data_IF_665774721267
#
_entry.id   IF_665774721267
#
_cell.length_a   1.000
_cell.length_b   1.000
_cell.length_c   1.000
_cell.angle_alpha   90.00
_cell.angle_beta   90.00
_cell.angle_gamma   90.00
#
_symmetry.space_group_name_H-M   'P 1'
#
loop_
_entity.id
_entity.type
_entity.pdbx_description
1 polymer ?
#
# COMPACT_ATOMS: atom_id res chain seq x y z
N UNK A 1 30.11 -4.90 7.72
CA UNK A 1 29.00 -3.64 7.56
C UNK A 1 29.25 -2.31 8.31
N UNK A 2 27.28 -1.41 7.71
CA UNK A 2 27.64 -0.50 8.91
C UNK A 2 26.84 -0.69 9.85
N UNK A 3 27.23 -0.86 11.46
CA UNK A 3 26.61 -1.62 12.48
C UNK A 3 25.17 -0.92 12.70
N UNK A 4 24.73 0.43 12.31
CA UNK A 4 22.84 0.61 12.40
C UNK A 4 22.32 -0.09 11.09
N UNK A 5 23.00 -0.72 9.51
CA UNK A 5 22.18 -1.61 9.34
C UNK A 5 22.21 -2.71 9.56
N UNK A 6 23.34 -3.19 10.00
CA UNK A 6 23.30 -4.77 10.78
C UNK A 6 22.26 -4.60 12.10
N UNK A 7 22.04 -3.66 12.63
CA UNK A 7 21.16 -3.62 13.93
C UNK A 7 19.28 -3.54 13.64
N UNK A 8 19.78 -3.04 12.23
CA UNK A 8 18.21 -3.06 12.04
C UNK A 8 18.14 -4.46 11.40
N UNK A 9 18.66 -4.83 10.40
CA UNK A 9 18.53 -6.23 10.12
C UNK A 9 18.01 -7.17 11.29
N UNK A 10 18.59 -7.26 12.16
CA UNK A 10 18.07 -7.92 13.78
C UNK A 10 17.29 -7.32 14.04
N UNK A 11 16.68 -6.18 14.10
CA UNK A 11 15.18 -5.91 15.14
C UNK A 11 14.47 -6.41 14.17
N UNK A 12 14.85 -5.93 12.63
CA UNK A 12 13.63 -6.79 11.41
C UNK A 12 13.12 -8.59 11.47
N UNK A 13 14.66 -8.97 12.44
CA UNK A 13 14.26 -10.23 12.12
C UNK A 13 14.76 -10.61 10.71
N UNK A 14 15.66 -9.97 10.38
CA UNK A 14 16.21 -10.40 9.23
C UNK A 14 17.90 -10.88 9.31
N UNK A 15 18.53 -11.76 8.19
CA UNK A 15 19.76 -12.15 7.85
C UNK A 15 20.61 -11.36 7.36
N UNK A 16 21.55 -10.56 7.55
CA UNK A 16 22.23 -9.56 6.54
C UNK A 16 23.12 -10.03 5.51
N UNK A 17 23.08 -11.53 5.55
CA UNK A 17 23.97 -12.69 4.56
C UNK A 17 23.03 -12.83 3.33
N UNK A 18 22.11 -12.70 3.67
CA UNK A 18 20.38 -13.35 2.73
C UNK A 18 19.72 -11.79 1.92
N UNK A 19 20.59 -10.75 2.33
CA UNK A 19 20.11 -9.52 2.06
C UNK A 19 19.62 -9.33 0.97
N UNK A 20 18.78 -8.55 0.64
CA UNK A 20 18.02 -8.69 -0.75
C UNK A 20 17.58 -7.17 -1.25
N UNK A 21 17.30 -6.31 -2.07
CA UNK A 21 17.10 -4.54 -2.24
C UNK A 21 15.92 -4.54 -1.99
N UNK A 22 14.89 -5.77 -2.06
CA UNK A 22 13.45 -5.69 -1.12
C UNK A 22 13.49 -5.50 0.53
N UNK A 23 14.53 -6.10 1.03
CA UNK A 23 14.60 -6.05 2.47
C UNK A 23 14.88 -4.82 3.28
N UNK A 24 15.98 -3.91 2.14
CA UNK A 24 15.66 -2.80 2.09
C UNK A 24 14.71 -1.50 2.37
N UNK A 25 14.07 -2.04 0.95
CA UNK A 25 12.54 -1.15 0.82
C UNK A 25 11.56 -1.66 2.04
N UNK A 26 11.45 -2.61 2.24
CA UNK A 26 10.10 -3.38 2.87
C UNK A 26 10.58 -3.72 4.90
N UNK A 27 11.96 -3.95 4.68
CA UNK A 27 12.14 -4.15 6.46
C UNK A 27 12.90 -3.12 7.05
N UNK A 28 14.42 -2.24 6.23
CA UNK A 28 14.48 -1.38 6.97
C UNK A 28 13.78 0.05 6.86
N UNK A 29 13.75 0.19 5.64
CA UNK A 29 13.12 1.23 5.46
C UNK A 29 11.64 1.91 6.20
N UNK A 30 10.62 1.13 6.31
CA UNK A 30 9.72 1.29 7.36
C UNK A 30 10.19 1.60 8.88
N UNK A 31 11.08 1.19 9.24
CA UNK A 31 11.30 1.40 10.65
C UNK A 31 12.05 3.23 10.53
N UNK A 32 13.31 3.29 9.70
CA UNK A 32 13.66 4.45 9.66
C UNK A 32 12.26 5.77 9.24
N UNK A 33 11.79 5.50 8.28
CA UNK A 33 10.42 6.26 8.03
C UNK A 33 9.55 6.32 9.10
N UNK A 34 9.28 5.68 9.94
CA UNK A 34 8.31 5.50 11.27
C UNK A 34 8.63 7.00 11.98
N UNK A 35 10.50 7.02 11.64
CA UNK A 35 10.66 7.67 12.78
C UNK A 35 10.25 9.46 12.29
N UNK A 36 10.18 9.69 11.41
CA UNK A 36 9.91 10.73 10.74
C UNK A 36 8.32 11.46 10.62
N UNK A 37 7.51 10.45 10.80
CA UNK A 37 5.83 10.09 10.70
C UNK A 37 5.20 10.40 12.16
N UNK A 38 5.78 9.85 13.21
CA UNK A 38 5.52 10.18 14.64
C UNK A 38 6.16 10.36 15.51
N UNK A 39 7.38 10.50 15.20
CA UNK A 39 8.79 11.26 16.28
C UNK A 39 9.85 11.94 15.59
N UNK A 40 11.11 11.66 15.65
CA UNK A 40 11.94 12.23 15.55
C UNK A 40 13.28 11.65 14.33
N UNK A 41 13.04 12.12 12.80
CA UNK A 41 13.95 11.52 11.84
C UNK A 41 15.43 11.49 12.71
N UNK A 42 15.68 12.22 13.42
CA UNK A 42 17.00 12.18 13.73
C UNK A 42 17.66 11.06 14.14
N UNK A 43 16.39 9.89 14.94
CA UNK A 43 17.09 8.97 15.28
C UNK A 43 17.39 8.06 14.43
N UNK A 44 16.59 7.80 13.17
CA UNK A 44 17.17 7.55 11.75
C UNK A 44 18.64 7.31 11.72
N UNK A 45 18.23 8.58 11.28
CA UNK A 45 19.90 9.53 10.84
C UNK A 45 21.04 9.19 11.47
N UNK A 46 20.87 9.02 13.14
CA UNK A 46 22.07 8.83 13.84
C UNK A 46 22.47 6.83 13.93
N UNK A 47 21.38 6.72 13.84
CA UNK A 47 21.38 5.36 13.53
C UNK A 47 22.32 4.72 12.37
N UNK A 48 21.75 5.35 11.50
CA UNK A 48 22.88 5.27 9.79
C UNK A 48 24.46 5.90 10.09
N UNK A 49 24.46 6.81 11.15
CA UNK A 49 26.18 7.35 11.06
C UNK A 49 26.73 7.02 12.35
N UNK A 50 26.00 6.55 13.34
CA UNK A 50 27.15 5.20 14.54
C UNK A 50 27.75 4.72 14.42
N UNK A 51 29.02 4.33 14.37
CA UNK A 51 30.66 3.12 14.34
C UNK A 51 29.76 2.52 15.72
N UNK A 52 29.10 3.50 16.82
CA UNK A 52 29.22 1.72 18.02
C UNK A 52 28.44 1.48 17.85
N UNK A 53 28.40 0.08 17.77
CA UNK A 53 27.47 -0.96 17.47
C UNK A 53 25.94 -1.07 18.81
N UNK A 54 26.76 -0.63 20.29
CA UNK A 54 25.64 -0.48 21.23
C UNK A 54 24.72 0.54 20.69
N UNK A 55 25.02 1.27 20.84
CA UNK A 55 24.67 2.99 20.27
C UNK A 55 23.48 2.30 19.45
N UNK A 56 23.99 1.80 18.22
CA UNK A 56 22.96 1.13 16.43
C UNK A 56 21.98 0.34 17.40
N UNK A 57 22.24 -0.71 18.08
CA UNK A 57 20.82 -1.71 18.30
C UNK A 57 20.63 -0.68 19.36
N UNK A 58 20.85 0.40 20.30
CA UNK A 58 19.36 0.99 21.10
C UNK A 58 18.45 1.78 20.24
N UNK A 59 19.29 2.20 18.89
CA UNK A 59 18.58 3.54 17.89
C UNK A 59 17.69 2.38 17.00
N UNK A 60 18.49 1.18 16.77
CA UNK A 60 17.49 0.30 15.93
C UNK A 60 16.18 -0.60 16.97
N UNK A 61 16.36 -0.59 17.79
CA UNK A 61 15.26 -1.23 18.83
C UNK A 61 14.50 -0.20 18.79
N UNK A 62 14.45 0.98 19.12
CA UNK A 62 13.59 2.28 19.24
C UNK A 62 12.78 2.49 17.74
N UNK A 63 13.71 2.72 16.84
CA UNK A 63 13.09 2.29 15.86
C UNK A 63 12.05 1.33 15.15
N UNK A 64 11.94 0.64 15.35
CA UNK A 64 11.52 -0.91 15.31
C UNK A 64 9.91 -0.92 16.04
N UNK A 65 10.05 0.23 18.08
CA UNK A 65 9.06 -0.02 18.53
C UNK A 65 8.32 0.79 17.99
N UNK A 66 8.89 2.90 16.76
CA UNK A 66 7.66 3.45 16.69
C UNK A 66 7.66 3.09 15.06
N UNK A 67 8.17 2.00 14.79
CA UNK A 67 7.35 1.44 13.32
C UNK A 67 6.27 0.32 13.81
N UNK A 68 6.41 -0.47 14.95
CA UNK A 68 5.12 -0.98 15.78
C UNK A 68 3.97 -0.37 15.96
N UNK A 69 4.25 0.76 16.30
CA UNK A 69 3.29 1.90 17.08
C UNK A 69 2.58 2.64 15.41
N UNK A 70 3.31 2.79 14.44
CA UNK A 70 2.58 3.17 12.86
C UNK A 70 2.08 2.37 12.72
N UNK A 71 2.52 0.98 12.71
CA UNK A 71 1.58 -0.16 12.08
C UNK A 71 -0.16 -0.17 12.63
N UNK A 72 -0.12 -0.39 13.77
CA UNK A 72 -1.00 -0.06 14.72
C UNK A 72 -1.99 1.22 14.67
N UNK A 73 -1.50 2.58 14.61
CA UNK A 73 -2.10 3.58 13.86
C UNK A 73 -3.39 3.21 12.61
N UNK A 74 -1.46 3.15 11.76
CA UNK A 74 -2.40 2.60 10.55
C UNK A 74 -3.36 1.44 10.38
N UNK A 75 -3.18 0.94 10.96
CA UNK A 75 -4.32 -0.24 10.81
C UNK A 75 -5.84 0.16 11.63
N UNK A 76 -5.69 1.10 12.67
CA UNK A 76 -7.49 1.54 13.30
C UNK A 76 -7.52 2.90 11.82
N UNK A 77 -6.98 3.65 11.40
CA UNK A 77 -7.29 4.62 10.31
C UNK A 77 -7.60 3.89 9.40
N UNK A 78 -7.51 2.52 8.76
CA UNK A 78 -7.62 1.91 7.68
C UNK A 78 -8.80 0.96 8.43
N UNK A 79 -9.25 0.50 9.50
CA UNK A 79 -10.64 -0.01 9.69
C UNK A 79 -11.38 0.96 9.96
N UNK A 80 -11.45 2.25 10.32
CA UNK A 80 -12.55 3.21 10.15
C UNK A 80 -12.72 3.58 8.86
N UNK A 81 -11.46 3.67 7.71
CA UNK A 81 -11.74 4.35 6.47
C UNK A 81 -13.07 3.40 5.51
N UNK A 82 -12.17 1.73 6.17
CA UNK A 82 -12.97 1.09 5.49
C UNK A 82 -14.72 0.64 5.79
N UNK A 83 -14.65 1.50 6.76
CA UNK A 83 -16.15 1.22 7.80
C UNK A 83 -17.06 2.48 6.91
N UNK A 84 -16.21 3.23 6.84
CA UNK A 84 -16.92 4.72 6.29
C UNK A 84 -17.16 4.49 4.88
N UNK A 85 -16.28 4.21 3.65
CA UNK A 85 -16.55 3.40 2.16
C UNK A 85 -17.84 1.98 2.69
N UNK A 86 -17.70 0.96 3.10
CA UNK A 86 -18.74 0.40 3.35
C UNK A 86 -20.34 0.71 3.62
N UNK A 87 -19.96 2.25 4.26
CA UNK A 87 -21.34 2.88 4.58
C UNK A 87 -22.06 3.70 3.39
N UNK A 88 -21.31 3.86 2.86
CA UNK A 88 -21.18 4.21 1.10
C UNK A 88 -22.05 3.23 -0.05
N UNK A 89 -21.10 1.77 0.15
CA UNK A 89 -21.62 1.02 -0.69
C UNK A 89 -23.30 0.69 -0.09
N UNK A 90 -23.47 0.29 1.58
CA UNK A 90 -24.80 0.14 1.54
C UNK A 90 -25.92 1.23 1.52
N UNK A 91 -26.12 2.58 1.37
CA UNK A 91 -26.81 3.22 0.70
C UNK A 91 -27.21 3.41 -0.31
N UNK A 92 -26.65 2.47 -1.26
CA UNK A 92 -26.49 2.50 -2.55
C UNK A 92 -27.55 0.64 -2.57
N UNK A 93 -28.94 1.29 -2.79
CA UNK A 93 -30.01 0.18 -3.00
C UNK A 93 -29.44 0.18 -4.74
N UNK A 94 -28.66 -0.55 -5.39
CA UNK A 94 -28.25 -0.68 -6.35
C UNK A 94 -27.94 0.14 -7.48
N UNK A 95 -27.47 1.46 -7.06
CA UNK A 95 -26.79 2.25 -8.56
C UNK A 95 -25.93 3.19 -7.82
N UNK A 96 -25.64 3.41 -6.70
CA UNK A 96 -24.25 4.25 -6.52
C UNK A 96 -22.88 3.22 -7.12
N UNK A 97 -22.28 4.08 -8.30
CA UNK A 97 -21.27 3.47 -8.67
C UNK A 97 -19.49 4.60 -7.87
N UNK A 98 -18.84 3.97 -7.19
CA UNK A 98 -17.67 4.36 -6.44
C UNK A 98 -17.36 5.83 -7.07
N UNK A 99 -17.27 6.59 -6.65
CA UNK A 99 -17.46 7.94 -6.72
C UNK A 99 -15.67 8.29 -7.36
N UNK A 100 -15.57 9.07 -8.29
CA UNK A 100 -14.10 9.15 -9.23
C UNK A 100 -13.33 9.36 -8.41
N UNK A 101 -13.33 10.16 -7.46
CA UNK A 101 -12.27 10.83 -6.52
C UNK A 101 -13.50 10.73 -4.91
N UNK A 102 -11.91 10.42 -4.29
CA UNK A 102 -12.50 9.99 -2.61
C UNK A 102 -11.77 11.16 -2.33
N UNK A 103 -12.41 11.10 -0.73
CA UNK A 103 -12.24 12.08 0.17
C UNK A 103 -12.69 11.79 1.24
N UNK A 104 -11.91 11.70 2.64
CA UNK A 104 -11.66 11.15 3.54
C UNK A 104 -11.67 11.95 4.26
N UNK A 105 -11.87 11.62 5.76
CA UNK A 105 -11.76 12.67 7.09
C UNK A 105 -12.57 12.19 8.18
N UNK A 106 -11.41 11.93 9.78
CA UNK A 106 -11.84 11.29 10.50
C UNK A 106 -11.07 12.08 11.81
N UNK A 107 -11.81 12.50 12.78
CA UNK A 107 -11.37 13.25 13.91
C UNK A 107 -10.09 12.66 14.39
N UNK A 108 -10.12 11.95 14.32
CA UNK A 108 -8.90 10.37 15.40
C UNK A 108 -7.85 10.27 14.28
N UNK A 109 -7.71 10.43 12.80
CA UNK A 109 -6.75 10.48 11.99
C UNK A 109 -5.57 11.21 12.50
N UNK A 110 -4.46 10.15 12.03
CA UNK A 110 -2.65 10.87 12.71
C UNK A 110 -2.22 11.90 11.19
N UNK A 111 -1.76 12.87 10.79
CA UNK A 111 -1.32 13.49 9.81
C UNK A 111 -0.09 12.94 9.33
N UNK A 112 0.79 12.20 10.20
CA UNK A 112 1.87 11.49 9.76
C UNK A 112 1.41 10.02 8.81
N UNK A 113 0.03 9.94 9.05
CA UNK A 113 -0.11 8.49 8.80
C UNK A 113 -1.03 8.22 7.32
N UNK A 114 -1.66 9.69 7.74
CA UNK A 114 -2.40 9.65 6.46
C UNK A 114 -2.72 9.60 4.91
N UNK A 115 -0.89 9.59 4.62
CA UNK A 115 -0.76 9.61 3.18
C UNK A 115 -0.52 8.18 2.95
N UNK A 116 -0.60 7.02 3.89
CA UNK A 116 -0.03 5.47 4.11
C UNK A 116 -2.15 5.37 3.89
N UNK A 117 -2.37 6.03 4.41
CA UNK A 117 -4.05 5.26 4.90
C UNK A 117 -4.58 5.74 2.99
N UNK A 118 -4.35 6.66 2.44
CA UNK A 118 -4.75 7.16 1.12
C UNK A 118 -3.91 6.62 -0.29
N UNK A 119 -2.78 5.99 0.41
CA UNK A 119 -2.59 4.48 -1.03
C UNK A 119 -3.05 3.08 -0.58
N UNK A 120 -3.40 3.38 0.63
CA UNK A 120 -4.38 1.65 0.72
C UNK A 120 -5.79 2.00 0.17
N UNK A 121 -6.48 3.00 0.45
CA UNK A 121 -8.23 3.26 -0.61
C UNK A 121 -7.63 3.00 -1.56
N UNK A 122 -6.73 4.07 -2.02
CA UNK A 122 -6.58 4.22 -3.58
C UNK A 122 -6.63 2.40 -4.69
N UNK A 123 -4.95 1.85 -3.55
CA UNK A 123 -5.13 0.45 -4.35
C UNK A 123 -6.50 -0.37 -4.29
N UNK A 124 -7.37 -0.46 -3.64
CA UNK A 124 -8.36 -0.76 -3.14
C UNK A 124 -9.66 -0.91 -4.00
N UNK A 125 -9.37 0.62 -4.49
CA UNK A 125 -10.69 1.00 -4.92
C UNK A 125 -10.48 1.30 -6.50
N UNK A 126 -9.13 1.83 -6.70
CA UNK A 126 -8.69 2.19 -8.20
C UNK A 126 -9.04 3.83 -8.65
N UNK A 127 -9.02 4.77 -7.36
CA UNK A 127 -9.73 6.03 -7.50
C UNK A 127 -8.60 7.08 -6.85
N UNK A 128 -8.15 8.58 -7.11
CA UNK A 128 -7.73 9.40 -7.08
C UNK A 128 -8.51 9.49 -5.23
N UNK A 129 -7.71 9.45 -4.00
CA UNK A 129 -7.92 9.38 -2.99
C UNK A 129 -6.64 10.26 -2.14
N UNK A 130 -7.60 11.36 -1.19
CA UNK A 130 -7.55 12.60 -0.40
C UNK A 130 -7.67 11.92 1.14
N UNK A 131 -6.78 11.74 2.11
CA UNK A 131 -7.55 11.75 3.52
C UNK A 131 -6.60 12.82 4.20
N UNK A 132 -7.87 13.50 5.09
CA UNK A 132 -7.58 14.41 5.90
C UNK A 132 -7.03 14.18 7.27
N UNK A 133 -6.42 14.68 8.25
CA UNK A 133 -6.67 14.72 9.82
C UNK A 133 -6.39 16.49 10.06
N UNK A 134 -6.41 16.28 11.46
CA UNK A 134 -6.88 17.50 12.09
C UNK A 134 -5.13 17.67 12.68
N UNK A 135 -3.84 18.72 11.56
CA UNK A 135 -2.71 18.36 12.37
C UNK A 135 -2.54 19.22 13.97
N UNK A 136 -1.46 18.76 14.77
CA UNK A 136 -1.30 19.86 15.74
C UNK A 136 -1.22 21.55 15.62
N UNK A 137 -1.44 22.05 14.90
CA UNK A 137 -1.57 23.32 14.75
C UNK A 137 -3.37 23.49 14.03
N UNK A 138 -4.01 22.31 14.70
CA UNK A 138 -5.36 22.87 14.30
C UNK A 138 -5.72 22.64 12.95
N UNK A 139 -4.92 22.40 12.19
CA UNK A 139 -5.17 22.95 10.16
C UNK A 139 -5.87 21.51 10.02
N UNK A 140 -6.98 21.32 9.24
CA UNK A 140 -6.83 20.58 8.10
C UNK A 140 -5.44 20.26 7.06
N UNK A 141 -5.33 18.85 7.56
CA UNK A 141 -3.69 18.92 6.45
C UNK A 141 -4.93 17.34 6.07
N UNK A 142 -4.35 17.45 4.61
CA UNK A 142 -4.62 16.30 3.67
C UNK A 142 -3.30 15.60 2.64
N UNK A 143 -3.42 14.58 2.24
CA UNK A 143 -2.39 13.74 1.45
C UNK A 143 -3.54 12.97 0.89
N UNK A 144 -2.73 13.23 -0.64
CA UNK A 144 -3.50 12.66 -1.70
C UNK A 144 -2.49 11.37 -2.69
N UNK A 145 -2.93 10.57 -2.57
CA UNK A 145 -2.41 9.68 -3.82
C UNK A 145 -3.47 9.12 -5.27
N UNK A 146 -2.50 8.68 -6.19
CA UNK A 146 -3.40 9.07 -7.58
C UNK A 146 -3.39 7.54 -8.43
N UNK A 147 -4.06 7.54 -9.37
CA UNK A 147 -3.92 6.46 -10.59
C UNK A 147 -3.15 7.04 -11.77
N UNK A 148 -2.83 5.79 -12.54
CA UNK A 148 -2.40 6.46 -13.78
C UNK A 148 -3.10 7.54 -14.32
N UNK A 149 -3.16 8.32 -15.02
CA UNK A 149 -4.44 9.19 -16.18
C UNK A 149 -4.72 10.19 -15.49
N UNK A 150 -4.65 10.65 -13.75
CA UNK A 150 -4.89 11.90 -13.01
C UNK A 150 -4.00 12.39 -12.59
N UNK A 151 -3.36 13.52 -12.80
CA UNK A 151 -2.43 14.09 -12.61
C UNK A 151 -2.54 14.93 -11.16
N UNK A 152 -2.56 14.64 -10.05
CA UNK A 152 -2.80 15.35 -8.79
C UNK A 152 -2.89 16.69 -8.32
N UNK A 153 -1.27 17.01 -8.93
CA UNK A 153 -1.04 18.72 -8.16
C UNK A 153 -1.64 19.19 -9.24
N UNK A 154 -1.82 18.89 -11.01
CA UNK A 154 -2.66 19.98 -11.42
C UNK A 154 -4.40 20.01 -11.03
N UNK A 155 -4.50 18.60 -10.89
CA UNK A 155 -5.78 18.55 -10.15
C UNK A 155 -5.90 19.52 -9.07
N UNK A 156 -5.37 19.84 -7.88
CA UNK A 156 -5.14 21.00 -6.77
C UNK A 156 -5.07 21.80 -7.46
N UNK A 157 -4.38 22.42 -8.11
CA UNK A 157 -4.35 23.58 -8.88
C UNK A 157 -5.66 24.27 -9.76
N UNK A 158 -6.25 23.63 -10.06
CA UNK A 158 -7.55 23.33 -11.05
C UNK A 158 -8.72 23.93 -9.50
N UNK A 159 -8.52 23.40 -8.79
CA UNK A 159 -9.40 22.91 -7.34
C UNK A 159 -9.09 24.66 -6.97
N UNK A 160 -7.92 24.87 -6.24
CA UNK A 160 -7.55 26.33 -6.17
C UNK A 160 -8.60 27.19 -6.59
N UNK A 161 -8.26 27.16 -8.23
CA UNK A 161 -8.95 28.20 -9.29
C UNK A 161 -9.93 28.37 -9.34
N UNK A 162 -11.08 27.05 -9.24
CA UNK A 162 -12.29 26.94 -8.84
C UNK A 162 -12.99 27.35 -7.40
N UNK A 163 -12.53 27.34 -6.52
CA UNK A 163 -12.85 27.17 -4.90
C UNK A 163 -11.59 27.76 -4.91
N UNK A 164 -11.57 29.57 -5.06
CA UNK A 164 -10.81 30.55 -4.18
C UNK A 164 -11.02 30.62 -2.36
N UNK A 165 -9.76 30.38 -1.69
CA UNK A 165 -9.47 30.47 -0.62
C UNK A 165 -10.20 28.82 -0.01
N UNK A 166 -10.34 28.03 -0.54
CA UNK A 166 -10.53 26.83 -0.02
C UNK A 166 -8.87 25.64 0.14
N UNK A 167 -7.95 26.07 -0.52
CA UNK A 167 -6.76 25.64 -0.55
C UNK A 167 -5.89 27.01 0.08
N UNK A 168 -5.42 26.55 1.46
CA UNK A 168 -4.15 27.79 1.98
C UNK A 168 -2.67 27.16 1.31
N UNK A 169 -2.57 26.01 1.13
CA UNK A 169 -1.34 25.70 0.09
C UNK A 169 -0.97 24.09 -0.13
N UNK A 170 -0.75 23.59 -1.43
CA UNK A 170 -0.91 22.58 -2.04
C UNK A 170 0.95 22.53 -2.69
N UNK A 171 0.68 21.38 -2.50
CA UNK A 171 1.87 21.00 -3.62
C UNK A 171 2.18 19.08 -3.98
N UNK A 172 3.40 18.96 -4.95
CA UNK A 172 3.35 17.51 -5.17
C UNK A 172 3.82 17.24 -6.15
N UNK A 173 3.50 16.03 -6.60
CA UNK A 173 3.74 15.38 -8.16
C UNK A 173 2.63 15.01 -8.60
N UNK A 174 2.32 14.48 -10.34
CA UNK A 174 1.42 13.36 -10.32
C UNK A 174 0.52 12.38 -9.47
N UNK A 175 1.77 11.75 -9.16
CA UNK A 175 1.09 10.51 -8.42
C UNK A 175 0.88 10.56 -6.92
N UNK A 176 1.72 11.69 -6.24
CA UNK A 176 1.30 12.04 -4.80
C UNK A 176 1.62 13.45 -4.73
N UNK A 177 0.29 14.52 -3.65
CA UNK A 177 0.66 15.45 -3.37
C UNK A 177 -0.23 16.03 -2.19
N UNK A 178 -0.17 16.98 -1.49
CA UNK A 178 -0.82 17.15 0.01
C UNK A 178 -1.02 18.75 -0.38
N UNK A 179 -2.03 18.93 0.96
CA UNK A 179 -2.83 20.11 0.11
C UNK A 179 -3.02 20.44 1.90
N UNK A 180 -3.13 22.12 2.22
CA UNK A 180 -3.75 22.53 3.93
C UNK A 180 -5.12 23.06 3.49
N UNK A 181 -6.24 22.41 3.66
CA UNK A 181 -7.76 23.63 3.71
C UNK A 181 -7.82 25.23 4.42
N UNK A 182 -8.46 25.74 4.35
CA UNK A 182 -8.68 26.85 5.16
C UNK A 182 -9.80 26.10 5.87
N UNK A 183 -9.95 25.98 7.07
CA UNK A 183 -11.05 26.18 8.22
C UNK A 183 -11.00 27.01 8.99
N UNK A 184 -12.03 28.54 8.06
CA UNK A 184 -11.65 29.72 9.57
C UNK A 184 -12.07 29.53 10.69
N UNK A 185 -12.99 28.57 10.81
CA UNK A 185 -14.01 28.14 11.90
C UNK A 185 -13.32 27.19 13.63
N UNK A 186 -12.46 26.22 12.49
CA UNK A 186 -11.81 24.69 12.94
C UNK A 186 -13.80 23.68 13.47
N UNK A 187 -14.51 24.03 12.29
CA UNK A 187 -15.64 24.03 12.37
C UNK A 187 -15.58 22.11 12.39
N UNK A 188 -16.15 21.51 13.42
CA UNK A 188 -16.20 20.21 13.55
C UNK A 188 -17.01 19.44 12.40
N UNK A 189 -17.68 20.03 11.95
CA UNK A 189 -18.64 19.95 10.77
C UNK A 189 -17.82 19.36 9.07
N UNK A 190 -16.85 19.41 9.48
CA UNK A 190 -15.92 18.79 8.24
C UNK A 190 -16.01 19.42 6.95
N UNK A 191 -16.89 20.57 6.94
CA UNK A 191 -17.25 21.03 5.53
C UNK A 191 -16.04 22.04 4.80
N UNK A 192 -15.30 22.18 5.14
CA UNK A 192 -14.16 22.17 4.37
C UNK A 192 -13.87 21.13 3.65
N UNK A 193 -13.30 19.69 4.25
CA UNK A 193 -13.17 18.65 3.83
C UNK A 193 -14.40 18.12 2.11
N UNK A 194 -15.71 18.54 2.57
CA UNK A 194 -16.60 17.94 1.89
C UNK A 194 -16.50 18.99 0.58
N UNK A 195 -15.95 20.34 1.05
CA UNK A 195 -16.20 21.49 -0.33
C UNK A 195 -15.62 20.68 -0.90
N UNK A 196 -13.51 20.30 -0.72
CA UNK A 196 -12.68 19.87 -1.18
C UNK A 196 -12.91 18.98 -2.20
N UNK A 197 -13.59 17.81 -1.27
CA UNK A 197 -14.47 16.50 -1.86
C UNK A 197 -14.92 16.66 -3.05
N UNK A 198 -16.21 17.38 -2.72
CA UNK A 198 -16.80 17.89 -4.49
C UNK A 198 -15.90 18.34 -4.92
N UNK A 199 -15.44 19.11 -4.93
CA UNK A 199 -14.24 20.07 -5.85
C UNK A 199 -13.94 18.99 -6.85
N UNK A 200 -12.77 18.11 -5.74
CA UNK A 200 -12.44 17.17 -6.69
C UNK A 200 -12.93 15.86 -7.66
N UNK A 201 -13.85 15.66 -6.98
CA UNK A 201 -14.85 14.80 -7.29
C UNK A 201 -15.45 15.23 -8.96
N UNK A 202 -15.41 16.83 -9.05
CA UNK A 202 -15.74 17.16 -10.55
C UNK A 202 -14.55 17.27 -11.63
N UNK A 203 -13.22 17.55 -10.93
CA UNK A 203 -12.46 17.52 -11.94
C UNK A 203 -12.03 16.46 -12.03
N UNK A 204 -12.10 14.97 -11.58
CA UNK A 204 -12.34 13.65 -11.77
C UNK A 204 -13.04 13.40 -12.81
N UNK A 205 -14.17 13.74 -12.43
CA UNK A 205 -15.53 13.33 -13.49
C UNK A 205 -15.31 13.99 -15.17
N UNK A 206 -13.72 15.51 -15.02
CA UNK A 206 -13.95 15.61 -15.99
C UNK A 206 -13.11 15.27 -16.96
N UNK A 207 -11.86 14.51 -16.01
CA UNK A 207 -10.45 13.72 -16.25
C UNK A 207 -10.56 12.78 -16.64
N UNK A 208 -11.13 11.82 -16.14
CA UNK A 208 -11.44 10.45 -15.79
C UNK A 208 -12.12 10.02 -17.23
N UNK A 209 -11.87 8.80 -17.82
CA UNK A 209 -12.83 8.01 -18.75
C UNK A 209 -13.11 6.51 -17.48
N UNK A 210 -14.23 5.44 -18.02
CA UNK A 210 -14.04 4.72 -17.93
C UNK A 210 -13.05 3.35 -17.53
N UNK A 211 -12.56 4.03 -18.50
CA UNK A 211 -11.41 3.15 -19.05
C UNK A 211 -10.50 3.00 -18.04
N UNK A 212 -9.70 4.41 -17.72
CA UNK A 212 -8.99 4.78 -16.30
C UNK A 212 -9.40 4.24 -15.03
N UNK A 213 -10.57 4.43 -14.79
CA UNK A 213 -11.17 3.96 -13.70
C UNK A 213 -11.16 2.41 -13.50
N UNK A 214 -11.16 1.72 -14.56
CA UNK A 214 -11.18 -0.24 -14.31
C UNK A 214 -9.56 -0.22 -13.96
N UNK A 215 -9.42 -0.96 -13.16
CA UNK A 215 -8.02 -1.20 -12.69
C UNK A 215 -7.51 -2.55 -13.87
N UNK A 216 -6.84 -2.45 -14.04
CA UNK A 216 -6.24 -3.47 -15.23
C UNK A 216 -4.55 -4.02 -14.56
N UNK A 217 -4.01 -4.62 -14.45
CA UNK A 217 -3.02 -5.40 -14.42
C UNK A 217 -2.43 -5.87 -15.26
N UNK A 218 -1.18 -5.31 -15.67
CA UNK A 218 -0.01 -5.56 -16.47
C UNK A 218 0.40 -7.58 -15.99
N UNK A 219 0.89 -8.01 -16.84
CA UNK A 219 1.42 -9.14 -16.68
C UNK A 219 2.18 -10.35 -17.84
N UNK A 220 3.33 -10.36 -17.31
CA UNK A 220 4.13 -11.28 -18.80
C UNK A 220 3.80 -12.22 -19.02
N UNK A 221 2.41 -12.75 -18.74
CA UNK A 221 1.77 -13.99 -19.53
C UNK A 221 2.32 -15.20 -18.94
N UNK A 222 2.15 -16.28 -19.06
CA UNK A 222 1.90 -17.82 -18.48
C UNK A 222 3.44 -17.94 -18.49
N UNK A 223 3.61 -18.69 -17.02
CA UNK A 223 4.78 -19.45 -16.57
C UNK A 223 5.20 -21.10 -17.26
N UNK A 224 5.43 -20.98 -17.97
CA UNK A 224 6.67 -22.87 -18.51
C UNK A 224 6.38 -23.35 -17.12
N UNK A 225 6.20 -24.82 -17.62
CA UNK A 225 6.32 -25.65 -15.81
C UNK A 225 7.28 -26.27 -15.68
N UNK A 226 8.34 -25.88 -16.91
CA UNK A 226 9.86 -25.99 -16.68
C UNK A 226 10.49 -24.85 -15.33
N UNK A 227 9.82 -23.67 -15.70
CA UNK A 227 10.42 -22.69 -14.62
C UNK A 227 9.78 -22.65 -13.46
N UNK A 228 8.94 -23.51 -12.88
CA UNK A 228 8.34 -23.50 -11.68
C UNK A 228 9.47 -24.55 -11.07
N UNK A 229 10.77 -23.83 -10.85
CA UNK A 229 12.16 -24.15 -9.61
C UNK A 229 12.55 -23.58 -9.30
N UNK A 230 13.53 -23.55 -8.17
CA UNK A 230 14.49 -22.93 -7.05
C UNK A 230 15.22 -22.14 -7.51
N UNK A 231 15.90 -22.57 -8.93
CA UNK A 231 16.70 -21.39 -9.48
C UNK A 231 16.63 -20.62 -10.20
N UNK A 232 15.40 -20.59 -10.55
CA UNK A 232 13.86 -19.70 -10.99
C UNK A 232 14.06 -18.32 -10.21
N UNK A 233 13.40 -19.37 -9.06
CA UNK A 233 13.25 -18.05 -8.08
C UNK A 233 14.51 -17.48 -7.49
N UNK A 234 15.75 -18.08 -7.30
CA UNK A 234 17.07 -17.47 -7.45
C UNK A 234 17.16 -16.51 -8.42
N UNK A 235 17.30 -16.77 -8.92
CA UNK A 235 17.46 -15.59 -10.64
C UNK A 235 16.91 -14.84 -10.40
N UNK A 236 15.67 -14.86 -10.45
CA UNK A 236 14.71 -13.29 -9.92
C UNK A 236 14.86 -12.39 -9.01
N UNK A 237 14.86 -13.25 -7.63
CA UNK A 237 15.31 -12.92 -6.34
C UNK A 237 16.95 -12.02 -6.39
N UNK A 238 17.64 -12.33 -7.17
CA UNK A 238 19.23 -11.66 -7.47
C UNK A 238 19.25 -10.61 -8.30
N UNK A 239 17.96 -10.00 -8.85
CA UNK A 239 17.79 -8.95 -9.64
C UNK A 239 17.39 -7.80 -8.79
N UNK A 240 17.91 -6.52 -9.43
CA UNK A 240 16.99 -5.70 -8.68
C UNK A 240 15.84 -5.23 -9.50
N UNK A 241 14.73 -4.93 -9.20
CA UNK A 241 13.20 -4.54 -9.09
C UNK A 241 12.88 -3.18 -8.78
N UNK A 242 12.34 -2.24 -9.42
CA UNK A 242 12.17 -0.90 -9.33
C UNK A 242 11.00 -0.60 -9.74
N UNK A 243 10.78 0.77 -9.78
CA UNK A 243 9.59 1.47 -10.07
C UNK A 243 9.37 1.32 -11.80
N UNK A 244 10.57 1.79 -12.27
CA UNK A 244 10.65 2.09 -13.79
C UNK A 244 10.86 0.18 -14.33
N UNK A 245 10.75 -1.29 -13.56
CA UNK A 245 11.58 -1.85 -14.25
C UNK A 245 11.08 -3.26 -13.14
N UNK A 246 9.58 -3.20 -12.98
CA UNK A 246 9.01 -4.23 -12.15
C UNK A 246 9.61 -5.37 -12.18
N UNK A 247 9.64 -6.39 -11.23
CA UNK A 247 9.72 -7.68 -10.92
C UNK A 247 8.25 -8.50 -11.78
N UNK A 248 8.57 -9.07 -12.71
CA UNK A 248 7.63 -10.55 -13.56
C UNK A 248 6.60 -10.58 -12.54
N UNK A 249 5.28 -10.61 -13.18
CA UNK A 249 4.21 -10.69 -13.16
C UNK A 249 3.23 -11.80 -13.45
N UNK A 250 3.53 -13.43 -13.15
CA UNK A 250 2.91 -14.33 -14.36
C UNK A 250 1.58 -14.14 -13.98
N UNK A 251 0.81 -14.75 -15.18
CA UNK A 251 -0.49 -15.16 -15.42
C UNK A 251 -1.10 -15.72 -15.54
N UNK A 252 -1.80 -16.95 -14.96
CA UNK A 252 -1.94 -18.46 -15.97
C UNK A 252 -4.03 -18.87 -14.83
N UNK A 253 -4.21 -20.13 -15.79
CA UNK A 253 -5.52 -20.21 -15.29
C UNK A 253 -5.20 -21.68 -14.48
N UNK A 254 -5.87 -21.48 -13.06
CA UNK A 254 -5.28 -22.78 -12.56
C UNK A 254 -6.76 -23.35 -11.96
N UNK A 255 -6.89 -24.83 -11.42
CA UNK A 255 -8.24 -24.98 -10.79
C UNK A 255 -7.63 -24.87 -8.96
N UNK A 256 -8.45 -25.22 -8.30
CA UNK A 256 -8.41 -24.76 -7.29
C UNK A 256 -8.81 -26.47 -6.28
N UNK A 257 -7.74 -27.00 -6.17
CA UNK A 257 -7.81 -28.12 -5.27
C UNK A 257 -8.29 -28.26 -3.65
N UNK A 258 -7.58 -27.54 -3.44
CA UNK A 258 -7.90 -27.07 -1.50
C UNK A 258 -7.43 -25.61 -1.37
N UNK A 259 -8.13 -24.82 -0.43
CA UNK A 259 -8.28 -24.02 0.12
C UNK A 259 -8.43 -23.50 1.40
N UNK A 260 -7.54 -22.77 2.30
CA UNK A 260 -8.02 -22.84 3.48
C UNK A 260 -7.52 -21.58 4.24
N UNK A 261 -7.98 -20.63 4.87
CA UNK A 261 -7.97 -19.53 5.80
C UNK A 261 -6.69 -19.84 6.76
N UNK A 262 -5.53 -18.85 6.83
CA UNK A 262 -4.74 -18.97 7.77
C UNK A 262 -4.31 -17.82 8.67
N UNK A 263 -4.54 -18.43 10.11
CA UNK A 263 -4.54 -16.60 10.77
C UNK A 263 -5.60 -16.35 10.67
N UNK A 264 -6.42 -16.38 9.73
CA UNK A 264 -7.92 -15.48 9.35
C UNK A 264 -7.52 -14.06 8.81
N UNK A 265 -6.75 -14.34 8.03
CA UNK A 265 -5.67 -13.50 7.65
C UNK A 265 -5.44 -13.22 5.84
N UNK A 266 -4.96 -14.69 5.88
CA UNK A 266 -4.41 -14.97 4.30
C UNK A 266 -4.77 -16.27 4.13
N UNK A 267 -5.35 -16.15 2.42
CA UNK A 267 -5.38 -17.68 2.14
C UNK A 267 -4.77 -18.50 1.54
N UNK A 268 -4.36 -19.59 2.06
CA UNK A 268 -3.39 -20.90 1.97
C UNK A 268 -4.44 -21.68 0.80
N UNK A 269 -3.46 -22.05 -0.47
CA UNK A 269 -4.02 -22.51 -1.80
C UNK A 269 -3.51 -23.42 -1.72
N UNK A 270 -3.88 -24.55 -2.67
CA UNK A 270 -3.15 -26.03 -3.36
C UNK A 270 -4.19 -25.83 -4.19
N UNK A 271 -3.16 -25.55 -5.63
CA UNK A 271 -4.17 -25.03 -7.06
C UNK A 271 -3.00 -26.84 -7.70
N UNK A 272 -4.22 -26.38 -9.28
CA UNK A 272 -3.75 -27.95 -10.14
C UNK A 272 -3.23 -26.60 -11.13
N UNK A 273 -2.30 -26.97 -11.85
CA UNK A 273 -1.50 -25.92 -12.72
C UNK A 273 -0.74 -26.63 -14.20
N UNK A 274 -0.94 -26.01 -14.83
CA UNK A 274 -0.33 -27.40 -16.20
C UNK A 274 -0.51 -28.99 -15.41
N UNK A 275 -1.47 -29.33 -14.76
CA UNK A 275 -1.52 -31.02 -14.79
C UNK A 275 -0.54 -31.54 -13.55
N UNK A 276 0.18 -30.10 -12.68
CA UNK A 276 0.52 -30.61 -11.59
C UNK A 276 0.11 -29.85 -10.84
N UNK A 277 0.28 -30.06 -9.03
CA UNK A 277 -0.02 -29.17 -8.05
C UNK A 277 0.86 -28.09 -7.11
N UNK A 278 0.28 -27.44 -7.19
CA UNK A 278 1.61 -26.21 -7.01
C UNK A 278 0.39 -25.69 -5.52
N UNK A 279 0.95 -25.42 -4.40
CA UNK A 279 1.29 -24.38 -3.33
C UNK A 279 1.38 -22.95 -3.92
N UNK A 280 0.57 -21.87 -3.14
CA UNK A 280 0.55 -20.68 -3.18
C UNK A 280 -0.43 -20.50 -1.99
N UNK A 281 -0.15 -18.87 -1.93
CA UNK A 281 -0.89 -18.12 -0.71
C UNK A 281 -0.77 -16.89 -1.38
N UNK A 282 -2.52 -16.28 -0.81
CA UNK A 282 -2.73 -14.88 -0.98
C UNK A 282 -2.68 -14.05 0.11
N UNK A 283 -2.08 -12.91 0.35
CA UNK A 283 -1.51 -12.11 1.64
C UNK A 283 -2.67 -11.65 1.79
N UNK A 284 -3.51 -10.98 2.91
CA UNK A 284 -5.13 -10.36 3.21
C UNK A 284 -6.13 -10.39 2.47
N UNK A 285 -5.88 -11.97 1.78
CA UNK A 285 -7.09 -12.36 1.28
C UNK A 285 -8.08 -13.35 2.30
N UNK A 286 -9.49 -12.92 2.37
CA UNK A 286 -10.16 -13.94 3.24
C UNK A 286 -11.48 -14.56 2.63
N UNK A 287 -11.56 -13.98 1.39
CA UNK A 287 -13.11 -14.73 0.70
C UNK A 287 -12.53 -15.71 0.13
N UNK A 288 -12.96 -17.42 -0.05
CA UNK A 288 -12.21 -17.97 -0.96
C UNK A 288 -12.61 -17.40 -2.52
N UNK A 289 -12.07 -18.57 -3.31
CA UNK A 289 -11.87 -18.33 -4.54
C UNK A 289 -12.82 -19.71 -5.60
N UNK A 290 -13.49 -19.33 -6.48
CA UNK A 290 -14.33 -20.69 -7.27
C UNK A 290 -13.17 -21.22 -8.10
N UNK A 291 -13.63 -22.55 -7.95
CA UNK A 291 -12.82 -23.81 -8.43
C UNK A 291 -12.09 -23.71 -9.87
N UNK A 292 -12.03 -22.76 -10.86
CA UNK A 292 -11.30 -22.14 -11.41
C UNK A 292 -11.42 -20.97 -11.54
N UNK A 293 -9.94 -20.95 -11.68
CA UNK A 293 -9.62 -18.71 -11.13
C UNK A 293 -8.69 -18.48 -12.56
N UNK A 294 -8.43 -17.80 -12.54
CA UNK A 294 -7.13 -16.76 -13.48
C UNK A 294 -6.28 -16.13 -12.57
N UNK A 295 -5.22 -16.45 -11.98
CA UNK A 295 -4.18 -15.75 -10.94
C UNK A 295 -3.52 -14.97 -11.71
N UNK A 296 -3.00 -13.61 -11.48
CA UNK A 296 -1.98 -12.77 -11.21
C UNK A 296 -0.68 -13.63 -10.22
N UNK A 297 0.61 -13.99 -10.34
CA UNK A 297 0.82 -14.25 -9.33
C UNK A 297 2.34 -14.30 -9.62
N UNK A 298 3.08 -14.13 -8.20
CA UNK A 298 4.48 -14.39 -8.22
C UNK A 298 5.30 -15.35 -8.03
N UNK A 299 6.84 -16.05 -8.32
CA UNK A 299 7.22 -17.19 -7.03
C UNK A 299 7.90 -16.62 -6.34
N UNK A 300 8.13 -17.61 -5.12
CA UNK A 300 8.65 -17.24 -3.86
C UNK A 300 8.89 -18.75 -3.55
N UNK A 301 10.14 -18.82 -2.66
CA UNK A 301 10.59 -20.50 -1.85
C UNK A 301 9.72 -19.91 -0.64
N UNK A 302 9.11 -21.25 0.10
CA UNK A 302 8.82 -21.44 0.99
C UNK A 302 9.86 -22.47 1.67
N UNK A 303 10.72 -21.86 2.45
CA UNK A 303 11.26 -22.92 3.51
C UNK A 303 10.85 -23.19 4.71
N UNK A 304 10.53 -25.05 5.04
CA UNK A 304 10.06 -25.19 5.78
C UNK A 304 10.39 -26.52 6.00
N UNK A 305 11.10 -26.95 7.49
CA UNK A 305 11.67 -28.01 7.66
C UNK A 305 12.87 -28.17 7.23
N UNK A 306 13.64 -27.39 6.21
CA UNK A 306 14.63 -27.25 5.78
C UNK A 306 14.19 -28.10 3.98
N UNK A 307 13.36 -28.06 3.72
CA UNK A 307 12.79 -28.54 2.37
C UNK A 307 12.66 -27.15 1.70
N UNK A 308 13.36 -26.69 0.16
CA UNK A 308 12.62 -25.42 -0.17
C UNK A 308 11.62 -26.05 -1.28
N UNK A 309 10.72 -24.90 -0.98
CA UNK A 309 8.90 -25.58 -2.14
C UNK A 309 9.23 -24.09 -2.97
N UNK A 310 8.75 -24.21 -4.59
CA UNK A 310 8.23 -22.80 -5.20
C UNK A 310 6.52 -22.86 -4.68
N UNK A 311 6.42 -21.71 -4.35
CA UNK A 311 4.93 -21.45 -4.07
C UNK A 311 4.79 -20.13 -5.11
N UNK A 312 3.38 -19.92 -5.48
CA UNK A 312 2.74 -18.80 -6.03
C UNK A 312 2.04 -17.64 -4.97
N UNK A 313 2.87 -17.03 -5.11
CA UNK A 313 1.92 -15.84 -4.36
C UNK A 313 1.09 -14.80 -5.05
N UNK A 314 0.03 -14.97 -4.58
CA UNK A 314 -0.78 -14.66 -5.63
C UNK A 314 -1.31 -13.25 -5.03
N UNK A 315 -1.48 -12.22 -6.52
CA UNK A 315 -1.67 -10.94 -6.24
C UNK A 315 -2.96 -10.16 -6.94
N UNK A 316 -4.03 -11.28 -7.86
CA UNK A 316 -4.89 -10.82 -8.39
C UNK A 316 -5.31 -12.08 -8.89
N UNK A 317 -7.00 -12.18 -8.75
CA UNK A 317 -7.77 -13.20 -9.19
C UNK A 317 -8.94 -12.34 -10.22
N UNK A 318 -8.94 -13.03 -11.56
CA UNK A 318 -10.08 -12.97 -12.23
C UNK A 318 -11.14 -14.17 -12.54
N UNK A 319 -12.25 -13.90 -12.67
CA UNK A 319 -13.34 -15.12 -12.89
C UNK A 319 -12.56 -16.09 -13.90
N UNK A 320 -12.99 -17.09 -14.56
CA UNK A 320 -12.84 -17.85 -16.20
C UNK A 320 -13.50 -16.64 -17.04
#
# INVERSE_FOLDING_TARGET
>A
MQPGIAALFKAAGREPARAAGFDFGFALGPRINAAGRLADMTLGIECLLTDDAARAAELAQQLDAINRERREVESGMRELAERTLAAFDSDAAGTAATPPAVTLFDESFHEGVVGIVAGRVKDRLHRPTFVFARGADGRLKGSGRSIPGFHLRDALDLVAKREPGLLLRFGGHAMAAGCTLADEDQDPSDAAVRRFGAALQRVAEEWLDRATLTRTLRTDGPLAVEWFNPQTVAVLDAQVWGQGFEAPLFCDEVQVVQQRLLQDKHLKLRLRHAGQERDAIWFGRTELLPDSARLAFRLSLDEWNGRQRVQMVVEAAAGP
#
